data_IF_265350885347
#
_entry.id   IF_265350885347
#
_cell.length_a   1.000
_cell.length_b   1.000
_cell.length_c   1.000
_cell.angle_alpha   90.00
_cell.angle_beta   90.00
_cell.angle_gamma   90.00
#
_symmetry.space_group_name_H-M   'P 1'
#
loop_
_entity.id
_entity.type
_entity.pdbx_description
1 polymer ?
#
# COMPACT_ATOMS: atom_id res chain seq x y z
N UNK A 1 -72.15 -16.31 5.07
CA UNK A 1 -71.51 -15.64 6.60
C UNK A 1 -69.77 -16.49 6.09
N UNK A 2 -68.82 -15.32 5.15
CA UNK A 2 -67.54 -15.80 5.05
C UNK A 2 -66.71 -15.55 6.46
N UNK A 3 -66.18 -16.72 6.23
CA UNK A 3 -64.92 -16.88 7.67
C UNK A 3 -63.58 -16.24 7.10
N UNK A 4 -63.26 -14.93 7.62
CA UNK A 4 -61.83 -14.82 7.34
C UNK A 4 -60.51 -15.37 8.13
N UNK A 5 -59.91 -15.74 7.15
CA UNK A 5 -58.65 -16.55 7.75
C UNK A 5 -57.87 -15.90 8.05
N UNK A 6 -58.20 -15.80 9.42
CA UNK A 6 -56.66 -15.44 10.19
C UNK A 6 -55.43 -16.31 10.38
N UNK A 7 -54.40 -16.43 10.27
CA UNK A 7 -52.90 -17.20 10.66
C UNK A 7 -53.08 -17.55 12.08
N UNK A 8 -53.07 -18.71 11.96
CA UNK A 8 -52.99 -19.14 13.31
C UNK A 8 -51.97 -18.87 14.34
N UNK A 9 -51.00 -17.84 13.83
CA UNK A 9 -49.60 -17.85 14.52
C UNK A 9 -49.73 -16.59 14.61
N UNK A 10 -49.98 -15.92 15.86
CA UNK A 10 -49.75 -14.85 16.35
C UNK A 10 -48.47 -14.30 16.57
N UNK A 11 -47.83 -13.96 16.09
CA UNK A 11 -46.55 -13.17 16.33
C UNK A 11 -45.72 -12.48 17.69
N UNK A 12 -45.87 -13.17 18.72
CA UNK A 12 -45.32 -12.26 19.49
C UNK A 12 -44.76 -11.21 19.54
N UNK A 13 -44.27 -10.01 20.08
CA UNK A 13 -43.50 -8.73 19.47
C UNK A 13 -41.79 -9.24 20.22
N UNK A 14 -41.00 -8.67 19.68
CA UNK A 14 -39.75 -9.33 20.43
C UNK A 14 -39.29 -8.35 21.26
N UNK A 15 -38.95 -9.00 22.38
CA UNK A 15 -38.24 -8.30 23.89
C UNK A 15 -36.92 -8.14 23.70
N UNK A 16 -36.01 -8.50 22.29
CA UNK A 16 -34.77 -7.72 22.12
C UNK A 16 -34.71 -6.35 21.72
N UNK A 17 -34.45 -5.32 22.57
CA UNK A 17 -34.27 -4.13 22.84
C UNK A 17 -33.21 -4.16 21.59
N UNK A 18 -33.80 -3.10 20.03
CA UNK A 18 -33.01 -2.90 19.03
C UNK A 18 -31.48 -1.97 19.86
N UNK A 19 -30.22 -2.27 19.99
CA UNK A 19 -29.05 -1.83 19.89
C UNK A 19 -28.90 -0.96 18.76
N UNK A 20 -29.19 0.01 18.47
CA UNK A 20 -28.67 1.28 17.37
C UNK A 20 -27.03 1.00 17.80
N UNK A 21 -26.04 0.41 16.86
CA UNK A 21 -25.01 1.00 16.56
C UNK A 21 -24.43 1.86 16.10
N UNK A 22 -23.65 2.55 16.56
CA UNK A 22 -22.96 3.32 15.50
C UNK A 22 -22.10 3.08 15.10
N UNK A 23 -22.25 2.70 13.99
CA UNK A 23 -20.62 2.51 12.64
C UNK A 23 -20.22 3.74 12.53
N UNK A 24 -18.71 4.25 13.15
CA UNK A 24 -18.24 5.37 12.93
C UNK A 24 -17.14 4.42 11.95
N UNK A 25 -17.07 5.08 10.12
CA UNK A 25 -16.30 4.47 9.44
C UNK A 25 -17.01 5.13 7.99
N UNK A 26 -16.60 5.64 7.23
CA UNK A 26 -16.76 5.39 5.71
C UNK A 26 -17.60 4.18 5.39
N UNK A 27 -19.22 3.91 5.59
CA UNK A 27 -20.03 2.78 5.13
C UNK A 27 -20.15 2.94 3.94
N UNK A 28 -19.35 3.01 2.95
CA UNK A 28 -19.11 2.64 1.55
C UNK A 28 -19.24 1.55 1.01
N UNK A 29 -20.17 0.71 1.09
CA UNK A 29 -20.18 0.19 0.03
C UNK A 29 -21.09 0.11 -0.95
N UNK A 30 -20.73 1.80 -1.68
CA UNK A 30 -21.11 2.08 -2.81
C UNK A 30 -19.76 1.82 -3.67
N UNK A 31 -20.32 0.61 -4.82
CA UNK A 31 -19.27 0.42 -5.70
C UNK A 31 -19.67 1.92 -6.47
N UNK A 32 -19.16 2.96 -6.64
CA UNK A 32 -19.05 4.34 -6.99
C UNK A 32 -19.03 4.10 -8.28
N UNK A 33 -19.68 4.04 -9.59
CA UNK A 33 -19.40 4.03 -11.18
C UNK A 33 -18.80 5.69 -11.07
N UNK A 34 -17.72 5.84 -11.82
CA UNK A 34 -17.17 7.28 -12.31
C UNK A 34 -17.69 8.02 -12.69
N UNK A 35 -17.63 9.35 -11.78
CA UNK A 35 -18.24 10.89 -11.96
C UNK A 35 -19.10 11.01 -12.98
N UNK A 36 -19.97 11.29 -12.57
CA UNK A 36 -21.41 11.79 -13.05
C UNK A 36 -20.75 13.19 -13.33
N UNK A 37 -21.07 13.78 -14.51
CA UNK A 37 -20.87 15.57 -14.50
C UNK A 37 -21.08 16.74 -14.32
N UNK A 38 -21.81 16.56 -13.27
CA UNK A 38 -22.57 17.66 -13.12
C UNK A 38 -22.83 18.79 -12.04
N UNK A 39 -21.32 18.54 -11.06
CA UNK A 39 -21.14 19.26 -10.21
C UNK A 39 -19.88 20.34 -10.32
N UNK A 40 -20.65 21.19 -10.47
CA UNK A 40 -19.19 22.51 -10.36
C UNK A 40 -18.43 23.00 -9.35
N UNK A 41 -17.80 23.68 -9.46
CA UNK A 41 -16.18 23.59 -9.01
C UNK A 41 -16.17 24.05 -7.48
N UNK A 42 -16.06 23.06 -6.48
CA UNK A 42 -15.02 23.01 -5.39
C UNK A 42 -13.80 23.59 -5.42
N UNK A 43 -13.59 24.80 -4.91
CA UNK A 43 -12.15 25.58 -4.59
C UNK A 43 -11.20 24.32 -4.21
N UNK A 44 -10.26 24.15 -4.96
CA UNK A 44 -9.01 23.35 -4.25
C UNK A 44 -8.27 24.45 -3.52
N UNK A 45 -9.24 24.28 -2.13
CA UNK A 45 -8.34 24.73 -0.96
C UNK A 45 -6.57 23.57 -1.19
N UNK A 46 -5.87 23.93 -1.85
CA UNK A 46 -4.36 23.69 -1.37
C UNK A 46 -4.09 23.16 -0.17
N UNK A 47 -4.33 22.06 0.51
CA UNK A 47 -4.43 21.64 1.64
C UNK A 47 -2.61 20.95 1.66
N UNK A 48 -1.78 21.49 1.81
CA UNK A 48 -0.36 21.03 1.54
C UNK A 48 -0.51 19.81 2.79
N UNK A 49 -0.68 18.53 2.48
CA UNK A 49 -0.65 17.25 3.58
C UNK A 49 0.92 17.20 3.43
N UNK A 50 2.07 17.63 4.02
CA UNK A 50 3.03 17.36 4.58
C UNK A 50 2.97 15.56 4.71
N UNK A 51 3.05 14.56 4.27
CA UNK A 51 3.49 13.16 4.65
C UNK A 51 4.66 13.83 5.18
N UNK A 52 4.94 13.60 6.67
CA UNK A 52 6.35 12.98 7.65
C UNK A 52 5.88 11.78 7.06
N UNK A 53 7.14 11.66 6.14
CA UNK A 53 7.89 10.51 6.06
C UNK A 53 8.54 10.43 7.51
N UNK A 54 8.39 9.79 8.39
CA UNK A 54 9.52 9.17 9.28
C UNK A 54 9.78 8.23 8.44
N UNK A 55 11.06 8.44 8.22
CA UNK A 55 12.47 7.88 8.01
C UNK A 55 12.42 7.08 9.25
N UNK A 56 11.58 5.71 9.10
CA UNK A 56 12.62 4.81 10.17
C UNK A 56 13.62 4.49 9.55
N UNK A 57 14.51 4.67 10.05
CA UNK A 57 16.22 4.51 9.81
C UNK A 57 16.17 3.31 10.36
N UNK A 58 16.06 2.27 8.96
CA UNK A 58 16.15 0.71 8.92
C UNK A 58 17.70 0.75 9.22
N UNK A 59 18.02 0.66 10.46
CA UNK A 59 19.62 -0.08 10.88
C UNK A 59 20.10 -1.14 10.08
N UNK A 60 20.19 -1.03 9.41
CA UNK A 60 20.89 -2.34 8.33
C UNK A 60 22.09 -2.95 9.09
N UNK A 61 22.09 -4.11 9.55
CA UNK A 61 23.45 -4.34 10.29
C UNK A 61 24.44 -4.18 9.43
N UNK A 62 26.25 -3.51 9.12
CA UNK A 62 27.33 -3.19 8.41
C UNK A 62 27.41 -4.90 8.34
N UNK A 63 27.20 -5.62 8.76
CA UNK A 63 27.57 -7.04 8.67
C UNK A 63 26.94 -7.58 7.45
N UNK A 64 26.09 -7.35 6.82
CA UNK A 64 25.15 -7.50 5.43
C UNK A 64 26.33 -7.49 4.32
N UNK A 65 27.10 -6.18 4.09
CA UNK A 65 27.96 -5.60 3.06
C UNK A 65 29.52 -6.33 3.36
N UNK A 66 29.51 -7.30 3.89
CA UNK A 66 31.07 -8.25 4.04
C UNK A 66 31.29 -8.57 2.99
N UNK A 67 30.07 -9.82 2.66
CA UNK A 67 30.66 -10.77 0.85
C UNK A 67 29.30 -10.40 -0.02
N UNK A 68 29.26 -9.15 -0.36
CA UNK A 68 28.21 -9.32 -2.06
C UNK A 68 28.10 -10.07 -2.90
N UNK A 69 27.83 -11.35 -3.29
CA UNK A 69 27.44 -11.82 -4.30
C UNK A 69 27.34 -10.80 -5.42
N UNK A 70 27.93 -11.11 -6.63
CA UNK A 70 28.07 -10.45 -7.82
C UNK A 70 26.74 -11.14 -8.41
N UNK A 71 25.56 -10.24 -9.16
CA UNK A 71 24.72 -10.70 -10.06
C UNK A 71 25.34 -10.52 -11.06
N UNK A 72 25.23 -11.00 -11.98
CA UNK A 72 25.28 -10.47 -13.41
C UNK A 72 24.01 -10.46 -14.32
N UNK A 73 24.04 -8.99 -14.88
CA UNK A 73 22.78 -8.71 -15.15
C UNK A 73 23.35 -8.61 -17.25
N UNK A 74 21.84 -8.91 -17.74
CA UNK A 74 22.34 -8.38 -18.96
C UNK A 74 22.78 -7.13 -19.48
N UNK A 75 23.40 -6.88 -20.38
CA UNK A 75 23.29 -5.56 -21.15
C UNK A 75 22.39 -5.23 -21.70
N UNK A 76 21.24 -5.24 -21.77
CA UNK A 76 19.96 -4.21 -22.32
C UNK A 76 19.94 -3.83 -20.89
N UNK A 77 19.36 -4.71 -19.56
CA UNK A 77 19.08 -4.27 -18.08
C UNK A 77 20.41 -2.99 -17.77
N UNK A 78 21.44 -3.56 -17.82
CA UNK A 78 22.55 -2.47 -17.33
C UNK A 78 22.39 -1.18 -18.61
N UNK A 79 21.95 -1.28 -19.04
CA UNK A 79 21.89 -0.06 -20.57
C UNK A 79 20.58 0.71 -19.90
N UNK A 80 18.96 0.03 -19.52
CA UNK A 80 18.23 0.40 -19.35
C UNK A 80 18.48 1.45 -17.84
N UNK A 81 19.29 0.40 -16.75
CA UNK A 81 19.52 1.40 -15.72
C UNK A 81 20.33 2.27 -15.46
N UNK A 82 21.45 2.23 -16.44
CA UNK A 82 22.24 3.63 -17.10
C UNK A 82 21.52 4.88 -17.67
N UNK A 83 20.73 4.84 -18.39
CA UNK A 83 19.82 5.88 -18.99
C UNK A 83 18.46 6.08 -17.82
N UNK A 84 18.52 5.55 -16.99
CA UNK A 84 17.84 5.95 -15.98
C UNK A 84 17.89 7.04 -14.63
N UNK A 85 19.71 7.02 -14.50
CA UNK A 85 19.96 7.72 -13.64
C UNK A 85 19.93 9.38 -13.89
N UNK A 86 19.77 10.32 -14.70
CA UNK A 86 19.42 11.39 -15.02
C UNK A 86 17.82 11.53 -14.90
N UNK A 87 17.36 10.53 -14.94
CA UNK A 87 15.86 10.72 -14.27
C UNK A 87 14.95 10.37 -12.70
N UNK A 88 16.23 10.60 -11.87
CA UNK A 88 16.22 10.40 -10.70
C UNK A 88 16.85 11.25 -9.68
N UNK A 89 15.83 12.58 -9.03
CA UNK A 89 16.35 14.02 -8.79
C UNK A 89 17.26 13.58 -7.56
N UNK A 90 16.94 12.22 -6.72
CA UNK A 90 17.58 12.00 -5.72
C UNK A 90 19.19 11.73 -5.71
N UNK A 91 19.35 11.15 -7.00
CA UNK A 91 20.76 10.85 -7.91
C UNK A 91 21.43 11.80 -8.53
N UNK A 92 21.01 12.90 -8.53
CA UNK A 92 21.74 13.73 -9.19
C UNK A 92 22.61 15.05 -8.03
N UNK A 93 22.21 14.83 -6.95
CA UNK A 93 23.15 15.31 -5.90
C UNK A 93 23.70 14.43 -6.04
N UNK A 94 23.90 12.93 -5.87
CA UNK A 94 24.55 12.03 -5.27
C UNK A 94 25.84 11.59 -6.57
N UNK A 95 26.46 11.84 -6.88
CA UNK A 95 27.91 12.11 -7.97
C UNK A 95 28.17 10.72 -8.01
N UNK A 96 27.67 9.57 -6.88
CA UNK A 96 28.48 8.21 -6.97
C UNK A 96 27.18 7.50 -6.69
N UNK A 97 25.85 7.58 -7.25
CA UNK A 97 24.84 6.48 -7.41
C UNK A 97 25.81 5.05 -7.71
N UNK A 98 25.25 4.04 -6.83
CA UNK A 98 25.71 2.53 -7.20
C UNK A 98 24.95 2.16 -7.80
N UNK A 99 24.75 0.54 -8.57
CA UNK A 99 23.52 -0.19 -8.85
C UNK A 99 23.18 -0.14 -8.27
N UNK A 100 23.91 -0.97 -7.30
CA UNK A 100 22.45 -1.23 -5.32
C UNK A 100 21.11 -0.30 -4.91
N UNK A 101 21.84 1.63 -4.93
CA UNK A 101 21.26 2.23 -4.70
C UNK A 101 20.70 2.46 -5.74
N UNK A 102 20.33 2.41 -7.08
CA UNK A 102 19.35 2.08 -8.25
C UNK A 102 17.95 1.20 -7.84
N UNK A 103 18.82 0.27 -7.93
CA UNK A 103 18.41 -1.30 -7.48
C UNK A 103 17.22 -1.37 -6.02
N UNK A 104 17.66 -0.83 -4.96
CA UNK A 104 17.03 -0.49 -3.65
C UNK A 104 16.01 0.65 -3.85
N UNK A 105 16.21 1.82 -4.83
CA UNK A 105 15.13 2.50 -4.49
C UNK A 105 13.72 1.82 -5.68
N UNK A 106 14.00 1.53 -6.55
CA UNK A 106 13.55 0.47 -7.60
C UNK A 106 12.53 -0.54 -6.70
N UNK A 107 13.02 -1.21 -6.07
CA UNK A 107 12.33 -1.92 -5.41
C UNK A 107 11.08 -1.44 -4.20
N UNK A 108 11.88 -0.44 -3.79
CA UNK A 108 11.14 0.55 -2.68
C UNK A 108 10.10 0.99 -3.26
N UNK A 109 9.84 2.05 -4.64
CA UNK A 109 9.08 2.41 -4.80
C UNK A 109 8.13 1.59 -6.00
N UNK A 110 8.60 0.00 -6.37
CA UNK A 110 7.53 -0.87 -6.76
C UNK A 110 6.40 -1.59 -5.27
N UNK A 111 7.54 -2.02 -4.71
CA UNK A 111 6.86 -2.36 -2.85
C UNK A 111 5.62 -1.06 -2.40
N UNK A 112 6.03 0.32 -2.59
CA UNK A 112 5.24 1.31 -2.32
C UNK A 112 3.64 1.65 -3.36
N UNK A 113 4.23 1.56 -4.42
CA UNK A 113 3.05 2.25 -5.29
C UNK A 113 3.08 1.02 -6.46
N UNK A 114 3.01 -0.30 -6.51
CA UNK A 114 2.13 -1.18 -6.86
C UNK A 114 1.57 -2.23 -5.84
N UNK A 115 2.25 -2.57 -4.43
CA UNK A 115 1.46 -3.75 -3.79
C UNK A 115 0.61 -2.80 -3.09
N UNK A 116 -0.36 -3.71 -2.67
CA UNK A 116 -1.32 -3.77 -1.59
C UNK A 116 -0.76 -3.83 -0.71
N UNK A 117 -1.84 -3.35 0.61
CA UNK A 117 -0.96 -3.48 2.08
C UNK A 117 -0.70 -5.11 2.22
N UNK A 118 -1.64 -6.15 2.40
CA UNK A 118 -1.70 -7.24 2.46
C UNK A 118 -0.12 -7.83 1.49
N UNK A 119 0.04 -7.90 0.25
CA UNK A 119 1.16 -8.17 -0.43
C UNK A 119 2.32 -7.76 0.18
N UNK A 120 2.32 -6.14 0.65
CA UNK A 120 3.75 -5.55 1.12
C UNK A 120 4.12 -6.30 2.87
N UNK A 121 2.77 -6.62 3.40
CA UNK A 121 3.26 -7.01 4.55
C UNK A 121 4.06 -8.33 4.53
N UNK A 122 3.19 -9.21 3.49
CA UNK A 122 4.03 -10.42 3.02
C UNK A 122 5.24 -10.58 2.44
N UNK A 123 5.93 -9.66 1.74
CA UNK A 123 6.90 -9.43 1.47
C UNK A 123 7.86 -8.80 2.75
N UNK A 124 7.43 -8.16 3.24
CA UNK A 124 8.35 -7.40 4.22
C UNK A 124 8.69 -8.97 5.30
N UNK A 125 7.62 -9.95 5.48
CA UNK A 125 7.46 -10.88 6.52
C UNK A 125 8.76 -11.99 5.96
N UNK A 126 8.71 -11.98 4.66
CA UNK A 126 9.34 -12.93 3.92
C UNK A 126 11.02 -12.51 4.04
N UNK A 127 10.30 -11.26 3.67
CA UNK A 127 12.40 -10.41 3.46
C UNK A 127 13.26 -10.56 5.11
N UNK A 128 12.27 -10.82 6.01
CA UNK A 128 12.84 -10.80 7.55
C UNK A 128 13.54 -11.79 7.53
N UNK A 129 12.23 -13.34 7.25
CA UNK A 129 12.66 -14.42 7.03
C UNK A 129 14.13 -14.50 6.53
N UNK A 130 14.26 -14.28 5.22
CA UNK A 130 15.12 -14.86 4.29
C UNK A 130 16.59 -13.89 4.97
N UNK A 131 16.23 -12.92 5.71
CA UNK A 131 17.15 -12.11 6.18
C UNK A 131 18.05 -12.80 7.68
N UNK A 132 17.02 -13.21 8.45
CA UNK A 132 17.32 -13.82 9.60
C UNK A 132 18.37 -15.13 9.16
N UNK A 133 17.97 -16.20 8.06
CA UNK A 133 18.60 -17.22 7.74
C UNK A 133 19.99 -16.70 6.89
N UNK A 134 19.70 -15.93 6.35
CA UNK A 134 21.34 -15.65 6.29
C UNK A 134 22.33 -14.88 6.52
N UNK A 135 22.03 -15.43 8.26
CA UNK A 135 22.95 -14.23 9.01
C UNK A 135 23.71 -15.71 9.76
N UNK A 136 23.35 -16.81 9.50
CA UNK A 136 24.02 -17.96 9.76
C UNK A 136 25.03 -18.72 9.21
#
# INVERSE_FOLDING_TARGET
MSKSFEPIIKRQKSSLQEKNVSIKGTNDFGRSPIHSPNDLPIEIKKTQIQKQFKAQEKKVPENFFKATKTAKLSPDVLLRLNTLKPFIEELEEMDKSTVNDMMQMLIESYVNARLTNRQREGYNQMYEHLYEHSKK
#
